data_IF_688118699474
#
_entry.id   IF_688118699474
#
_cell.length_a   1.000
_cell.length_b   1.000
_cell.length_c   1.000
_cell.angle_alpha   90.00
_cell.angle_beta   90.00
_cell.angle_gamma   90.00
#
_symmetry.space_group_name_H-M   'P 1'
#
loop_
_entity.id
_entity.type
_entity.pdbx_description
1 polymer ?
#
# COMPACT_ATOMS: atom_id res chain seq x y z
N UNK A 1 -1.33 3.48 -5.83
CA UNK A 1 -2.36 4.64 -5.31
C UNK A 1 -1.79 5.23 -3.73
N UNK A 2 -1.73 7.18 -4.01
CA UNK A 2 -1.03 7.72 -2.94
C UNK A 2 -2.19 8.12 -2.00
N UNK A 3 -3.20 7.17 -1.55
CA UNK A 3 -4.21 7.04 -0.29
C UNK A 3 -3.91 6.37 0.99
N UNK A 4 -4.25 6.70 2.01
CA UNK A 4 -3.92 6.38 3.06
C UNK A 4 -5.53 5.72 3.93
N UNK A 5 -6.27 5.01 4.49
CA UNK A 5 -7.47 5.10 5.06
C UNK A 5 -8.70 4.47 3.83
N UNK A 6 -9.62 4.94 3.99
CA UNK A 6 -10.81 4.76 3.31
C UNK A 6 -11.83 3.56 4.14
N UNK A 7 -12.25 3.41 3.20
CA UNK A 7 -13.72 2.13 3.82
C UNK A 7 -12.87 0.66 4.23
N UNK A 8 -13.05 0.17 5.47
CA UNK A 8 -12.48 -0.79 6.35
C UNK A 8 -11.22 -0.29 6.75
N UNK A 9 -10.20 0.37 6.20
CA UNK A 9 -8.83 0.66 6.03
C UNK A 9 -8.18 1.80 7.28
N UNK A 10 -9.60 2.82 7.39
CA UNK A 10 -9.16 3.99 7.79
C UNK A 10 -9.19 3.87 9.72
N UNK A 11 -10.01 2.64 9.79
CA UNK A 11 -10.15 2.09 11.17
C UNK A 11 -8.82 1.47 11.59
N UNK A 12 -8.35 0.66 10.64
CA UNK A 12 -7.05 0.37 11.13
C UNK A 12 -5.59 0.95 11.19
N UNK A 13 -5.89 2.20 10.52
CA UNK A 13 -4.52 3.07 10.41
C UNK A 13 -5.08 3.47 12.08
N UNK A 14 -6.07 4.38 12.87
CA UNK A 14 -6.15 4.37 13.91
C UNK A 14 -6.11 3.64 14.84
N UNK A 15 -6.36 2.46 14.48
CA UNK A 15 -6.12 1.28 15.79
C UNK A 15 -4.45 1.36 15.68
N UNK A 16 -3.61 1.43 15.00
CA UNK A 16 -2.23 1.27 14.82
C UNK A 16 -1.87 2.39 15.47
N UNK A 17 -2.37 3.31 15.54
CA UNK A 17 -2.11 5.05 15.85
C UNK A 17 -2.12 4.94 17.33
N UNK A 18 -3.36 4.34 17.66
CA UNK A 18 -3.74 4.09 19.46
C UNK A 18 -2.57 2.80 19.90
N UNK A 19 -1.92 2.04 19.05
CA UNK A 19 -0.76 1.64 19.44
C UNK A 19 0.67 2.12 19.34
N UNK A 20 0.59 3.39 19.22
CA UNK A 20 2.21 4.48 19.00
C UNK A 20 2.55 3.83 17.53
N UNK A 21 1.97 3.58 16.31
CA UNK A 21 2.11 3.58 15.27
C UNK A 21 2.31 4.80 14.42
N UNK A 22 3.29 4.57 13.79
CA UNK A 22 3.60 6.00 12.59
C UNK A 22 2.76 6.11 11.23
N UNK A 23 1.70 5.44 10.99
CA UNK A 23 1.24 6.01 9.89
C UNK A 23 0.36 6.85 9.75
N UNK A 24 -0.37 6.96 10.92
CA UNK A 24 -1.45 8.08 10.90
C UNK A 24 -0.89 9.45 11.11
N UNK A 25 0.43 9.67 12.02
CA UNK A 25 1.11 10.92 12.18
C UNK A 25 1.59 11.53 10.78
N UNK A 26 2.22 10.45 9.55
CA UNK A 26 3.29 10.56 8.44
C UNK A 26 1.59 10.74 7.21
N UNK A 27 0.56 10.41 7.42
CA UNK A 27 -0.27 10.75 6.83
C UNK A 27 -0.93 12.03 6.57
N UNK A 28 -1.06 12.69 8.20
CA UNK A 28 -1.46 13.99 8.90
C UNK A 28 -0.39 14.68 8.38
N UNK A 29 0.77 14.77 8.08
CA UNK A 29 2.17 15.64 7.97
C UNK A 29 2.32 15.63 6.68
N UNK A 30 1.41 15.12 5.78
CA UNK A 30 1.63 14.52 3.80
C UNK A 30 0.18 14.53 3.23
N UNK A 31 -0.60 14.54 3.61
CA UNK A 31 -1.82 14.99 3.11
C UNK A 31 -1.90 16.22 2.06
N UNK A 32 -2.29 16.18 0.30
CA UNK A 32 -3.25 16.87 0.07
C UNK A 32 -4.52 17.20 -0.03
N UNK A 33 -5.20 16.11 0.40
CA UNK A 33 -6.68 16.73 0.84
C UNK A 33 -7.38 15.10 1.64
N UNK A 34 -7.93 15.30 3.03
CA UNK A 34 -8.81 14.26 3.89
C UNK A 34 -10.32 14.45 3.60
N UNK A 35 -10.94 13.38 3.69
CA UNK A 35 -12.21 13.14 3.82
C UNK A 35 -12.49 12.30 4.63
N UNK A 36 -13.42 12.45 5.37
CA UNK A 36 -14.35 11.31 5.73
C UNK A 36 -15.78 10.87 5.11
N UNK A 37 -15.41 9.53 4.90
CA UNK A 37 -16.70 8.57 3.92
C UNK A 37 -17.59 8.00 4.63
N UNK A 38 -18.53 7.78 3.82
CA UNK A 38 -19.63 6.88 4.48
C UNK A 38 -20.71 7.53 5.50
N UNK A 39 -20.41 8.85 5.62
CA UNK A 39 -21.16 10.01 6.53
C UNK A 39 -22.45 9.56 6.45
N UNK A 40 -23.36 9.25 5.28
CA UNK A 40 -24.77 9.09 5.52
C UNK A 40 -24.86 7.63 5.96
N UNK A 41 -23.99 6.68 6.67
CA UNK A 41 -24.13 5.52 6.75
C UNK A 41 -24.08 4.89 8.22
N UNK A 42 -23.95 5.93 9.13
CA UNK A 42 -23.65 6.29 10.62
C UNK A 42 -22.72 5.97 10.65
N UNK A 43 -22.18 6.26 12.06
CA UNK A 43 -20.68 6.30 13.18
C UNK A 43 -19.85 4.81 13.04
N UNK A 44 -20.46 4.02 12.76
CA UNK A 44 -19.86 2.72 12.75
C UNK A 44 -19.18 2.45 11.77
N UNK A 45 -19.79 3.16 10.70
CA UNK A 45 -18.74 2.42 9.35
C UNK A 45 -18.09 3.77 8.25
N UNK A 46 -18.23 5.17 9.42
CA UNK A 46 -17.30 6.79 8.81
C UNK A 46 -15.84 6.19 8.86
N UNK A 47 -15.62 6.35 7.82
CA UNK A 47 -13.51 5.79 7.34
C UNK A 47 -13.07 7.18 6.36
N UNK A 48 -12.34 7.71 8.04
CA UNK A 48 -11.25 8.38 6.68
C UNK A 48 -10.32 8.05 5.78
N UNK A 49 -10.18 8.74 4.87
CA UNK A 49 -9.17 8.72 3.91
C UNK A 49 -8.37 10.13 3.45
N UNK A 50 -7.61 10.17 3.87
CA UNK A 50 -6.46 10.79 2.99
C UNK A 50 -5.75 10.52 1.83
N UNK A 51 -5.43 11.51 0.79
CA UNK A 51 -4.87 11.31 -0.50
C UNK A 51 -3.92 12.29 -0.04
N UNK A 52 -2.12 11.64 -0.38
CA UNK A 52 -0.90 11.91 0.15
C UNK A 52 -0.05 12.40 -1.27
N UNK A 53 0.45 12.87 -0.79
CA UNK A 53 1.59 13.33 -1.49
C UNK A 53 2.63 12.28 -1.16
N UNK A 54 2.96 11.47 -2.12
CA UNK A 54 3.56 10.44 -2.13
C UNK A 54 5.14 10.50 -1.49
N UNK A 55 5.84 11.58 -2.14
CA UNK A 55 7.04 11.92 -1.57
C UNK A 55 7.71 12.40 -0.34
N UNK A 56 6.22 13.28 -0.30
CA UNK A 56 6.20 14.07 1.15
C UNK A 56 6.31 13.03 2.12
N UNK A 57 4.77 11.99 2.03
CA UNK A 57 4.93 10.99 3.27
C UNK A 57 6.21 9.88 2.76
N UNK A 58 7.14 9.52 2.01
CA UNK A 58 8.04 9.05 2.28
C UNK A 58 9.23 9.31 2.82
N UNK A 59 9.51 11.06 2.41
CA UNK A 59 10.27 11.42 3.32
C UNK A 59 10.38 12.05 5.01
N UNK A 60 8.55 11.60 4.96
CA UNK A 60 8.61 11.67 6.94
C UNK A 60 8.74 10.11 7.27
N UNK A 61 8.22 9.45 6.59
CA UNK A 61 8.77 7.80 7.41
C UNK A 61 10.31 7.68 6.93
N UNK A 62 10.42 8.16 6.08
CA UNK A 62 12.53 7.82 6.34
C UNK A 62 13.12 8.87 7.47
N UNK A 63 12.71 9.66 7.82
CA UNK A 63 12.92 10.51 8.69
C UNK A 63 12.37 10.09 9.79
N UNK A 64 11.55 9.47 10.01
CA UNK A 64 10.95 8.95 11.32
C UNK A 64 12.28 7.56 11.72
N UNK A 65 12.19 6.87 10.46
CA UNK A 65 12.96 5.40 10.74
C UNK A 65 14.42 5.93 11.13
N UNK A 66 14.70 6.60 10.49
CA UNK A 66 16.36 6.96 10.47
C UNK A 66 16.31 7.31 11.82
N UNK A 67 15.34 8.25 12.28
CA UNK A 67 15.95 8.60 13.54
C UNK A 67 15.09 8.03 14.97
N UNK A 68 14.96 6.86 14.85
CA UNK A 68 14.69 6.14 15.46
C UNK A 68 15.52 5.43 16.64
N UNK A 69 15.60 5.64 17.85
CA UNK A 69 16.58 4.88 18.44
C UNK A 69 16.58 3.29 18.64
N UNK A 70 17.84 2.59 18.63
CA UNK A 70 18.30 1.60 18.75
C UNK A 70 17.48 0.79 17.24
N UNK A 71 17.53 1.59 16.16
CA UNK A 71 17.12 1.03 15.02
C UNK A 71 18.25 1.20 13.89
N UNK A 72 18.16 0.20 13.23
CA UNK A 72 19.29 0.10 12.54
C UNK A 72 18.75 -0.09 10.92
N UNK A 73 19.01 0.95 10.05
CA UNK A 73 18.34 0.43 8.50
C UNK A 73 19.34 -0.15 8.08
N UNK A 74 19.06 -1.12 7.20
CA UNK A 74 20.15 -1.70 5.70
C UNK A 74 19.65 -1.81 4.76
N UNK A 75 19.61 -1.67 3.42
CA UNK A 75 19.88 -1.98 2.65
C UNK A 75 20.36 -3.79 2.13
N UNK A 76 19.19 -4.31 2.16
CA UNK A 76 19.79 -6.17 1.73
C UNK A 76 18.61 -6.66 1.70
N UNK A 77 18.49 -7.84 0.62
CA UNK A 77 17.43 -8.87 0.41
C UNK A 77 17.77 -9.95 1.35
N UNK A 78 16.47 -10.19 2.07
CA UNK A 78 16.81 -11.74 2.79
C UNK A 78 16.40 -12.52 2.09
N UNK A 79 16.97 -13.38 2.08
CA UNK A 79 16.65 -14.74 1.27
C UNK A 79 16.79 -16.30 2.46
N UNK A 80 17.29 -15.92 3.10
CA UNK A 80 16.57 -16.99 4.12
C UNK A 80 16.86 -16.91 5.58
N UNK A 81 16.09 -17.26 6.49
CA UNK A 81 15.61 -17.21 7.46
C UNK A 81 16.46 -18.82 8.12
N UNK A 82 17.65 -18.64 9.39
CA UNK A 82 17.89 -20.30 9.77
C UNK A 82 17.05 -20.33 11.17
N UNK A 83 17.35 -21.53 11.33
CA UNK A 83 16.61 -21.88 12.90
C UNK A 83 17.45 -23.04 13.28
N UNK A 84 17.39 -23.33 15.06
CA UNK A 84 18.13 -24.53 15.50
C UNK A 84 17.44 -25.55 15.09
N UNK A 85 18.29 -26.75 16.01
CA UNK A 85 16.84 -28.14 15.98
C UNK A 85 16.08 -27.70 16.98
N UNK A 86 15.77 -26.98 17.42
CA UNK A 86 14.51 -26.79 18.21
C UNK A 86 13.07 -25.89 17.53
N UNK A 87 13.68 -25.26 16.12
CA UNK A 87 13.28 -24.26 15.48
C UNK A 87 12.99 -23.10 16.12
N UNK A 88 14.10 -22.75 16.76
CA UNK A 88 14.35 -21.29 16.90
C UNK A 88 14.61 -20.35 16.04
N UNK A 89 14.53 -19.46 15.88
CA UNK A 89 15.28 -18.22 14.79
C UNK A 89 16.79 -18.30 15.22
N UNK A 90 17.67 -18.47 14.56
CA UNK A 90 19.17 -17.79 15.14
C UNK A 90 19.21 -17.04 13.91
N UNK A 91 19.30 -16.98 12.90
CA UNK A 91 19.85 -16.04 11.82
C UNK A 91 19.36 -15.88 10.71
N UNK A 92 19.44 -14.53 9.88
CA UNK A 92 19.13 -14.38 8.54
C UNK A 92 20.52 -14.31 7.62
N UNK A 93 20.04 -14.31 6.70
CA UNK A 93 20.97 -14.82 5.32
C UNK A 93 20.02 -13.96 4.59
N UNK A 94 21.16 -12.67 3.89
CA UNK A 94 21.54 -11.79 2.55
C UNK A 94 21.61 -12.72 1.04
N UNK A 95 21.06 -12.05 -0.10
CA UNK A 95 21.59 -12.31 -1.16
C UNK A 95 22.86 -12.11 -1.24
N UNK A 96 23.80 -11.28 -0.62
CA UNK A 96 25.23 -11.18 -0.62
C UNK A 96 25.97 -12.03 0.24
N UNK A 97 25.20 -13.33 0.38
CA UNK A 97 26.04 -14.81 1.64
C UNK A 97 26.04 -13.58 3.38
N UNK A 98 25.64 -12.47 3.54
CA UNK A 98 25.82 -11.74 4.92
C UNK A 98 25.04 -12.26 5.61
N UNK A 99 25.43 -13.00 7.18
CA UNK A 99 24.55 -13.61 8.26
C UNK A 99 24.16 -12.45 9.17
N UNK A 100 23.36 -12.42 9.93
CA UNK A 100 23.16 -11.50 10.87
C UNK A 100 22.05 -12.53 11.80
N UNK A 101 22.77 -12.60 13.09
CA UNK A 101 22.43 -13.26 14.64
C UNK A 101 21.57 -12.53 14.54
N UNK A 102 19.71 -13.12 15.26
CA UNK A 102 18.84 -12.40 15.57
C UNK A 102 17.88 -12.96 16.31
N UNK A 103 17.35 -12.70 16.98
CA UNK A 103 16.49 -13.42 18.25
C UNK A 103 14.89 -13.55 17.70
N UNK A 104 14.53 -12.80 16.70
CA UNK A 104 13.29 -13.13 16.16
C UNK A 104 13.16 -11.99 14.79
N UNK A 105 12.64 -12.69 13.84
CA UNK A 105 12.26 -12.06 12.33
C UNK A 105 10.25 -11.82 12.34
N UNK A 106 10.62 -10.30 12.27
CA UNK A 106 9.05 -9.90 11.63
C UNK A 106 8.90 -9.25 10.34
N UNK A 107 8.08 -10.34 9.41
CA UNK A 107 8.03 -10.48 7.77
C UNK A 107 6.97 -9.64 7.52
N UNK A 108 7.57 -8.16 6.86
CA UNK A 108 6.71 -7.41 6.36
C UNK A 108 6.61 -6.88 5.03
N UNK A 109 7.34 -7.66 4.55
CA UNK A 109 7.28 -7.76 2.89
C UNK A 109 6.74 -6.56 1.51
N UNK A 110 5.22 -6.47 2.12
CA UNK A 110 4.63 -5.95 1.41
C UNK A 110 4.35 -6.75 0.06
N UNK A 111 4.93 -6.49 -1.02
CA UNK A 111 4.44 -6.81 -2.01
C UNK A 111 5.49 -7.22 -3.28
N UNK A 112 6.75 -7.45 -2.07
CA UNK A 112 8.27 -7.95 -2.53
C UNK A 112 8.09 -9.40 -2.78
N UNK A 113 7.50 -10.29 -2.24
CA UNK A 113 7.69 -11.58 -2.40
C UNK A 113 6.76 -12.56 -3.53
N UNK A 114 7.82 -12.92 -4.28
CA UNK A 114 7.80 -13.37 -6.12
C UNK A 114 6.63 -12.65 -6.67
N UNK A 115 7.58 -10.98 -6.26
CA UNK A 115 6.03 -9.66 -6.85
C UNK A 115 5.88 -9.92 -8.25
N UNK A 116 4.83 -9.62 -9.17
CA UNK A 116 4.85 -9.37 -10.32
C UNK A 116 4.17 -8.74 -10.86
N UNK A 117 4.65 -7.84 -11.71
CA UNK A 117 3.54 -6.43 -12.48
C UNK A 117 2.96 -7.26 -13.52
N UNK A 118 1.59 -6.85 -13.86
CA UNK A 118 0.64 -7.59 -15.14
C UNK A 118 0.08 -5.86 -16.07
N UNK A 119 0.19 -5.82 -17.22
CA UNK A 119 -0.65 -4.84 -17.59
C UNK A 119 -0.64 -4.77 -19.00
N UNK A 120 -1.83 -4.99 -19.15
CA UNK A 120 -2.75 -6.13 -20.33
C UNK A 120 -2.14 -7.75 -20.18
N UNK A 121 -1.60 -7.52 -21.47
CA UNK A 121 -0.43 -8.75 -21.93
C UNK A 121 0.38 -9.05 -21.30
N UNK A 122 1.19 -7.82 -20.74
CA UNK A 122 2.64 -7.77 -20.39
C UNK A 122 2.71 -8.36 -18.82
N UNK A 123 3.76 -9.15 -18.84
CA UNK A 123 3.75 -10.06 -17.54
C UNK A 123 5.29 -9.77 -16.97
N UNK A 124 6.07 -9.29 -15.99
CA UNK A 124 7.13 -8.94 -15.43
C UNK A 124 7.32 -8.95 -13.84
N UNK A 125 8.44 -9.99 -13.50
CA UNK A 125 8.90 -10.26 -12.04
C UNK A 125 9.28 -8.91 -11.44
N UNK A 126 8.64 -8.57 -10.80
CA UNK A 126 9.10 -7.50 -10.10
C UNK A 126 9.02 -6.82 -8.91
N UNK A 127 9.48 -6.41 -7.71
CA UNK A 127 8.97 -5.51 -6.74
C UNK A 127 7.96 -4.55 -6.93
N UNK A 128 7.72 -3.81 -5.91
CA UNK A 128 7.30 -2.13 -6.00
C UNK A 128 8.33 -1.41 -7.07
N UNK A 129 7.48 -0.53 -7.55
CA UNK A 129 8.18 0.69 -8.46
C UNK A 129 9.44 0.43 -8.90
N UNK A 130 9.15 -0.84 -9.56
CA UNK A 130 10.51 -1.28 -10.52
C UNK A 130 11.46 -1.76 -9.68
N UNK A 131 11.34 -1.78 -8.73
CA UNK A 131 12.18 -2.50 -7.44
C UNK A 131 12.35 -4.26 -8.04
N UNK A 132 13.27 -4.98 -7.36
CA UNK A 132 13.92 -6.42 -7.82
C UNK A 132 12.88 -7.08 -7.20
N UNK A 133 12.15 -8.14 -7.68
CA UNK A 133 10.95 -9.22 -6.55
C UNK A 133 12.24 -9.67 -5.42
N UNK A 134 11.40 -10.18 -4.33
CA UNK A 134 12.27 -10.80 -3.74
C UNK A 134 11.73 -12.65 -3.74
N UNK A 135 12.63 -13.69 -4.51
CA UNK A 135 12.29 -14.88 -5.47
C UNK A 135 12.46 -15.75 -4.53
N UNK A 136 13.53 -15.85 -3.51
CA UNK A 136 14.08 -17.21 -2.53
C UNK A 136 13.21 -16.90 -1.53
N UNK A 137 12.98 -15.94 -0.70
CA UNK A 137 12.21 -16.74 0.92
C UNK A 137 11.20 -17.18 0.65
N UNK A 138 10.39 -16.50 0.38
CA UNK A 138 9.04 -17.58 0.14
C UNK A 138 9.39 -19.02 0.18
N UNK A 139 10.45 -19.96 -0.64
CA UNK A 139 10.91 -20.86 -0.53
C UNK A 139 11.34 -21.20 0.82
N UNK A 140 12.37 -20.40 1.28
CA UNK A 140 12.49 -20.50 2.57
C UNK A 140 11.09 -20.83 4.20
N UNK A 141 9.89 -20.06 3.79
CA UNK A 141 9.08 -19.95 4.27
C UNK A 141 8.51 -21.12 4.35
N UNK A 142 8.11 -21.62 3.18
CA UNK A 142 7.30 -22.98 2.90
C UNK A 142 7.89 -24.16 3.72
N UNK A 143 9.61 -24.05 4.12
CA UNK A 143 9.92 -25.07 4.67
C UNK A 143 9.53 -25.09 6.30
N UNK A 144 9.49 -23.86 6.88
CA UNK A 144 8.50 -23.82 8.45
C UNK A 144 7.36 -23.95 7.87
N UNK A 145 6.34 -24.57 6.99
CA UNK A 145 4.88 -24.93 7.06
C UNK A 145 4.10 -23.46 6.83
N UNK A 146 4.57 -22.46 6.56
CA UNK A 146 3.80 -21.63 6.07
C UNK A 146 3.18 -21.58 5.29
N UNK A 147 2.04 -21.44 4.53
CA UNK A 147 0.87 -21.76 4.03
C UNK A 147 1.16 -20.16 3.02
N UNK A 148 1.75 -20.08 1.98
CA UNK A 148 1.61 -18.94 1.22
C UNK A 148 0.45 -19.08 -0.31
N UNK A 149 -0.11 -17.73 0.34
CA UNK A 149 -1.33 -17.88 -1.19
C UNK A 149 -0.77 -16.51 -1.70
N UNK A 150 -1.02 -16.52 -3.21
CA UNK A 150 -1.01 -15.55 -4.18
C UNK A 150 -2.19 -14.45 -3.79
N UNK A 151 -1.70 -12.99 -3.66
CA UNK A 151 -2.39 -11.66 -3.29
C UNK A 151 -2.40 -11.13 -4.54
N UNK A 152 -3.58 -10.66 -5.29
CA UNK A 152 -3.58 -9.25 -6.27
C UNK A 152 -3.86 -7.87 -5.83
N UNK A 153 -3.19 -6.52 -6.64
CA UNK A 153 -4.11 -5.47 -6.08
C UNK A 153 -4.22 -5.21 -7.09
N UNK A 154 -5.03 -4.23 -7.82
CA UNK A 154 -5.60 -3.51 -8.78
C UNK A 154 -5.01 -1.80 -8.62
N UNK A 155 -4.20 -1.40 -9.89
CA UNK A 155 -3.76 -0.01 -9.15
C UNK A 155 -4.77 0.27 -10.91
N UNK A 156 -5.25 1.68 -10.56
CA UNK A 156 -5.58 2.67 -11.71
C UNK A 156 -4.99 3.08 -12.34
N UNK A 157 -5.14 3.51 -13.61
CA UNK A 157 -4.31 3.94 -14.70
C UNK A 157 -4.25 5.28 -14.41
N UNK A 158 -2.54 6.33 -14.60
CA UNK A 158 -2.47 6.90 -14.21
C UNK A 158 -2.39 7.78 -16.16
N UNK A 159 -3.28 8.99 -15.51
CA UNK A 159 -2.85 9.95 -17.39
C UNK A 159 -2.56 11.60 -16.58
N UNK A 160 -2.29 12.05 -17.84
CA UNK A 160 -1.37 13.26 -17.73
C UNK A 160 -2.72 14.09 -17.38
N UNK A 161 -2.16 14.94 -16.52
CA UNK A 161 -3.08 16.38 -16.36
C UNK A 161 -4.09 16.90 -17.33
N UNK A 162 -2.71 17.08 -17.85
CA UNK A 162 -3.31 18.21 -19.18
C UNK A 162 -4.20 17.43 -20.14
N UNK A 163 -4.07 16.25 -20.17
CA UNK A 163 -5.54 15.28 -21.18
C UNK A 163 -6.86 15.05 -20.46
N UNK A 164 -7.06 16.26 -19.04
CA UNK A 164 -8.43 15.76 -18.78
C UNK A 164 -9.20 17.15 -18.87
N UNK A 165 -10.44 16.72 -19.56
CA UNK A 165 -11.06 17.54 -19.25
C UNK A 165 -12.18 18.18 -18.21
N UNK A 166 -12.08 18.68 -17.42
CA UNK A 166 -12.24 19.13 -15.91
C UNK A 166 -14.04 19.58 -15.83
N UNK A 167 -14.43 20.19 -17.03
CA UNK A 167 -15.51 20.97 -17.25
C UNK A 167 -16.77 19.64 -17.37
N UNK A 168 -15.99 18.27 -17.60
CA UNK A 168 -17.17 17.30 -17.45
C UNK A 168 -17.06 16.41 -16.60
N UNK A 169 -16.18 17.03 -14.91
CA UNK A 169 -16.42 16.20 -14.11
C UNK A 169 -16.58 17.49 -12.91
N UNK A 170 -17.53 16.47 -11.74
CA UNK A 170 -17.83 17.00 -10.59
C UNK A 170 -16.60 17.46 -9.51
N UNK A 171 -16.66 18.32 -8.95
CA UNK A 171 -15.86 18.93 -7.85
C UNK A 171 -15.88 18.27 -7.21
N UNK A 172 -15.07 17.34 -6.28
CA UNK A 172 -15.08 16.96 -4.89
C UNK A 172 -13.99 17.26 -4.06
N UNK A 173 -14.53 18.49 -2.96
CA UNK A 173 -13.73 19.41 -2.76
C UNK A 173 -13.36 18.08 -1.23
N UNK A 174 -12.40 18.40 -0.09
CA UNK A 174 -12.20 17.37 0.87
C UNK A 174 -13.17 18.30 1.71
N UNK A 175 -12.92 17.77 3.17
CA UNK A 175 -13.89 18.29 4.46
C UNK A 175 -13.07 19.43 4.77
N UNK A 176 -13.99 20.38 5.18
CA UNK A 176 -13.80 21.68 5.66
C UNK A 176 -13.19 21.62 7.07
N UNK A 177 -13.97 20.63 8.01
CA UNK A 177 -13.45 20.16 9.05
C UNK A 177 -12.12 18.93 9.13
N UNK A 178 -11.21 18.94 9.01
CA UNK A 178 -10.66 17.92 8.94
C UNK A 178 -10.28 17.57 10.52
N UNK A 179 -10.19 15.91 10.46
CA UNK A 179 -10.16 15.49 11.33
C UNK A 179 -8.72 14.62 11.33
N UNK A 180 -8.24 14.44 12.25
CA UNK A 180 -6.98 14.04 12.32
C UNK A 180 -6.54 12.41 11.97
N UNK A 181 -5.62 11.78 11.52
CA UNK A 181 -5.51 9.94 11.94
C UNK A 181 -5.06 9.97 12.97
N UNK A 182 -3.84 10.29 13.29
CA UNK A 182 -3.07 10.52 14.54
C UNK A 182 -4.25 11.06 16.08
N UNK A 183 -3.94 10.42 16.74
CA UNK A 183 -4.83 10.50 18.46
C UNK A 183 -3.89 11.96 18.54
N UNK A 184 -2.38 12.23 18.69
CA UNK A 184 -1.32 12.62 18.85
C UNK A 184 -1.33 14.55 17.88
N UNK A 185 -1.84 13.93 17.05
CA UNK A 185 -1.93 15.40 15.91
C UNK A 185 -2.63 16.72 16.26
N UNK A 186 -1.58 17.20 17.25
CA UNK A 186 -2.40 18.59 17.45
C UNK A 186 -3.27 19.73 16.56
N UNK A 187 -2.45 19.73 15.14
CA UNK A 187 -2.45 21.05 14.36
C UNK A 187 -2.38 20.14 12.78
N UNK A 188 -3.86 19.69 12.32
CA UNK A 188 -3.85 19.37 11.41
C UNK A 188 -4.15 20.69 9.85
N UNK A 189 -3.05 19.99 8.89
CA UNK A 189 -3.28 21.19 7.77
C UNK A 189 -4.44 21.17 7.18
N UNK A 190 -4.48 21.78 5.64
CA UNK A 190 -5.69 22.30 4.99
C UNK A 190 -5.72 21.25 3.60
N UNK A 191 -6.63 21.19 3.13
CA UNK A 191 -6.75 20.34 1.85
C UNK A 191 -6.06 21.40 0.71
N UNK A 192 -5.43 20.80 0.03
CA UNK A 192 -4.44 21.81 -1.25
C UNK A 192 -5.43 21.34 -2.50
N UNK A 193 -5.82 20.21 -2.42
CA UNK A 193 -6.09 19.83 -4.08
C UNK A 193 -7.69 18.89 -4.27
N UNK A 194 -8.58 19.38 -4.87
CA UNK A 194 -9.41 18.91 -5.06
C UNK A 194 -9.15 17.43 -5.77
N UNK A 195 -10.54 16.47 -5.85
CA UNK A 195 -11.01 15.08 -6.55
C UNK A 195 -11.76 15.59 -7.50
N UNK A 196 -12.03 14.86 -8.62
CA UNK A 196 -13.06 14.96 -9.28
C UNK A 196 -13.86 13.57 -9.74
N UNK A 197 -14.88 13.46 -9.36
CA UNK A 197 -16.01 12.38 -9.81
C UNK A 197 -16.49 12.52 -11.33
N UNK A 198 -15.79 11.32 -11.80
CA UNK A 198 -16.55 11.08 -12.99
C UNK A 198 -17.26 9.65 -13.15
N UNK A 199 -18.66 9.71 -13.83
CA UNK A 199 -19.15 8.32 -14.29
C UNK A 199 -19.40 7.39 -15.23
N UNK A 200 -19.33 6.31 -14.80
CA UNK A 200 -19.36 5.85 -16.50
C UNK A 200 -20.11 5.70 -17.08
N UNK A 201 -20.45 5.23 -18.50
CA UNK A 201 -21.58 5.67 -19.12
C UNK A 201 -20.93 4.05 -20.52
N UNK A 202 -22.42 4.63 -20.95
CA UNK A 202 -22.80 2.85 -22.33
C UNK A 202 -21.58 2.69 -22.95
N UNK A 203 -21.13 3.68 -23.45
CA UNK A 203 -19.56 3.76 -24.10
C UNK A 203 -18.65 3.32 -23.00
N UNK A 204 -18.43 3.61 -22.01
CA UNK A 204 -17.07 3.38 -21.39
C UNK A 204 -17.58 1.84 -20.93
N UNK A 205 -18.91 1.30 -20.52
CA UNK A 205 -19.35 -0.48 -20.30
C UNK A 205 -18.77 -1.00 -21.88
N UNK A 206 -18.97 -0.66 -23.11
CA UNK A 206 -18.52 -1.46 -24.47
C UNK A 206 -17.71 -1.36 -24.37
N UNK A 207 -16.64 -0.69 -24.03
CA UNK A 207 -15.07 -0.19 -24.53
C UNK A 207 -14.14 -1.33 -23.64
N UNK A 208 -15.39 -1.89 -22.11
CA UNK A 208 -14.53 -2.43 -21.54
C UNK A 208 -15.09 -3.84 -21.45
N UNK A 209 -16.21 -4.06 -22.27
CA UNK A 209 -16.74 -5.58 -22.55
C UNK A 209 -16.25 -6.36 -23.89
N UNK A 210 -15.36 -5.46 -24.68
CA UNK A 210 -15.00 -5.49 -25.93
C UNK A 210 -13.35 -5.94 -25.59
N UNK A 211 -13.08 -5.66 -25.01
CA UNK A 211 -11.57 -6.00 -23.23
C UNK A 211 -11.40 -6.70 -23.20
N UNK A 212 -12.46 -7.30 -22.13
CA UNK A 212 -11.94 -8.20 -21.04
C UNK A 212 -11.39 -9.28 -21.25
N UNK A 213 -11.12 -9.95 -22.20
CA UNK A 213 -10.26 -11.19 -22.65
C UNK A 213 -8.57 -10.39 -22.92
N UNK A 214 -8.81 -8.64 -22.58
CA UNK A 214 -6.93 -8.65 -22.83
C UNK A 214 -6.85 -7.97 -21.28
N UNK A 215 -7.71 -8.05 -20.16
CA UNK A 215 -7.40 -7.44 -18.91
C UNK A 215 -6.37 -8.98 -18.44
N UNK A 216 -5.73 -8.43 -17.68
CA UNK A 216 -4.87 -9.41 -16.70
C UNK A 216 -5.62 -10.43 -15.82
N UNK A 217 -6.81 -9.62 -15.18
CA UNK A 217 -7.50 -10.14 -14.12
C UNK A 217 -8.79 -11.01 -15.07
N UNK A 218 -9.29 -10.81 -15.99
CA UNK A 218 -10.62 -11.28 -16.54
C UNK A 218 -10.10 -12.35 -17.84
N UNK A 219 -8.84 -12.38 -17.97
CA UNK A 219 -8.23 -12.83 -18.92
C UNK A 219 -7.23 -13.91 -18.99
N UNK A 220 -7.73 -14.50 -17.64
CA UNK A 220 -6.89 -15.36 -16.79
C UNK A 220 -5.20 -16.20 -16.52
N UNK A 221 -4.68 -14.43 -16.99
CA UNK A 221 -3.07 -14.17 -16.15
C UNK A 221 -2.88 -14.38 -14.90
N UNK A 222 -4.08 -14.15 -14.05
CA UNK A 222 -4.03 -13.54 -12.37
C UNK A 222 -5.24 -14.94 -12.11
N UNK A 223 -4.38 -15.60 -11.09
CA UNK A 223 -5.03 -16.44 -10.29
C UNK A 223 -4.76 -15.63 -8.90
N UNK A 224 -5.87 -15.62 -8.06
CA UNK A 224 -5.53 -14.91 -6.82
C UNK A 224 -6.80 -13.92 -6.09
N UNK A 225 -6.41 -14.40 -5.11
CA UNK A 225 -8.08 -13.66 -4.80
C UNK A 225 -7.08 -11.88 -4.32
N UNK A 226 -8.10 -10.45 -4.20
CA UNK A 226 -7.83 -9.85 -4.29
C UNK A 226 -8.06 -9.30 -2.74
N UNK A 227 -7.23 -8.45 -2.06
CA UNK A 227 -7.60 -8.21 -0.32
C UNK A 227 -8.63 -7.13 -0.75
N UNK A 228 -9.43 -7.13 0.02
CA UNK A 228 -9.89 -6.08 0.67
C UNK A 228 -10.48 -5.41 1.55
#
# INVERSE_FOLDING_TARGET
>A
NPSIGGTAKGHLVRELDALGGEMGKAADASFIQSKMLNKGKGPAVHSLRAQIDRKKYHVEMKKRVENQENLQVKQAEIVNVITDEDNNVTEVVTHTGVEYKVKAVIIASGTYLKGKILIGSYSRESGPDGMFPANELSENLRRFGIELKRFKTGTPARVHADTLDYSKMELEEGDEKIVPFSFETENVGKNLVPCYLVYTNEKTHQIIHDNLGRSAMYGGMVEGIGPR
#
